data_IF_019498772148
#
_entry.id   IF_019498772148
#
_cell.length_a   1.000
_cell.length_b   1.000
_cell.length_c   1.000
_cell.angle_alpha   90.00
_cell.angle_beta   90.00
_cell.angle_gamma   90.00
#
_symmetry.space_group_name_H-M   'P 1'
#
loop_
_entity.id
_entity.type
_entity.pdbx_description
1 polymer ?
#
# COMPACT_ATOMS: atom_id res chain seq x y z
N UNK A 1 6.03 -8.08 6.98
CA UNK A 1 5.96 -8.95 6.20
C UNK A 1 4.37 -9.36 5.82
N UNK A 2 3.86 -10.24 6.60
CA UNK A 2 2.55 -10.30 6.28
C UNK A 2 1.36 -8.96 5.98
N UNK A 3 1.45 -8.13 6.74
CA UNK A 3 0.48 -6.73 6.35
C UNK A 3 0.65 -6.00 4.78
N UNK A 4 1.97 -6.42 4.36
CA UNK A 4 2.17 -6.22 2.89
C UNK A 4 1.98 -6.88 2.24
N UNK A 5 1.98 -8.48 2.60
CA UNK A 5 1.05 -9.36 1.68
C UNK A 5 -0.49 -9.22 1.36
N UNK A 6 -0.76 -9.25 2.82
CA UNK A 6 -2.92 -8.35 2.61
C UNK A 6 -2.72 -7.68 2.05
N UNK A 7 -2.62 -6.52 1.88
CA UNK A 7 -2.28 -5.27 1.29
C UNK A 7 -2.32 -5.67 -0.02
N UNK A 8 -1.30 -6.23 -0.78
CA UNK A 8 -1.19 -7.07 -2.04
C UNK A 8 -2.04 -7.40 -2.35
N UNK A 9 -2.25 -8.32 -2.02
CA UNK A 9 -3.79 -9.70 -2.23
C UNK A 9 -5.34 -9.27 -2.07
N UNK A 10 -5.46 -8.13 -0.68
CA UNK A 10 -6.85 -7.36 -0.93
C UNK A 10 -6.94 -6.56 -1.72
N UNK A 11 -6.38 -5.23 -1.71
CA UNK A 11 -6.45 -4.09 -2.56
C UNK A 11 -5.64 -3.91 -3.72
N UNK A 12 -4.74 -4.76 -3.80
CA UNK A 12 -4.04 -4.68 -5.44
C UNK A 12 -4.52 -5.77 -6.15
N UNK A 13 -5.06 -7.31 -5.55
CA UNK A 13 -5.62 -7.85 -6.39
C UNK A 13 -4.52 -8.81 -7.33
N UNK A 14 -3.17 -8.66 -6.27
CA UNK A 14 -1.59 -9.59 -6.89
C UNK A 14 -1.42 -9.75 -5.97
N UNK A 15 -1.36 -10.98 -6.12
CA UNK A 15 -0.09 -12.31 -5.27
C UNK A 15 1.29 -12.15 -5.75
N UNK A 16 2.13 -11.58 -4.25
CA UNK A 16 3.52 -11.14 -4.24
C UNK A 16 4.30 -12.96 -4.51
N UNK A 17 4.32 -12.78 -5.87
CA UNK A 17 5.34 -14.35 -6.36
C UNK A 17 6.64 -14.43 -5.63
N UNK A 18 7.29 -12.72 -5.86
CA UNK A 18 8.60 -12.52 -5.26
C UNK A 18 8.90 -11.93 -3.87
N UNK A 19 9.23 -12.68 -3.13
CA UNK A 19 9.76 -12.21 -1.89
C UNK A 19 10.96 -11.14 -1.62
N UNK A 20 11.60 -11.46 -2.58
CA UNK A 20 13.02 -10.30 -2.76
C UNK A 20 12.61 -8.80 -2.87
N UNK A 21 12.39 -8.43 -3.95
CA UNK A 21 11.39 -7.49 -4.52
C UNK A 21 10.77 -6.70 -3.17
N UNK A 22 9.79 -7.18 -2.36
CA UNK A 22 9.47 -7.07 -1.87
C UNK A 22 9.74 -6.89 -0.41
N UNK A 23 10.80 -7.35 0.23
CA UNK A 23 11.84 -7.31 0.82
C UNK A 23 12.97 -5.52 1.06
N UNK A 24 12.86 -5.88 -0.69
CA UNK A 24 13.69 -4.77 -0.95
C UNK A 24 12.97 -3.03 -0.88
N UNK A 25 11.29 -3.48 -0.95
CA UNK A 25 10.59 -2.12 -1.23
C UNK A 25 10.42 -1.99 0.58
N UNK A 26 9.83 -2.79 1.32
CA UNK A 26 9.83 -2.55 3.10
C UNK A 26 11.40 -1.89 3.24
N UNK A 27 12.68 -2.30 3.39
CA UNK A 27 13.90 -1.77 3.42
C UNK A 27 13.90 -0.34 2.83
N UNK A 28 13.74 0.22 2.05
CA UNK A 28 13.32 1.08 1.20
C UNK A 28 12.30 1.92 1.92
N UNK A 29 10.97 1.80 2.19
CA UNK A 29 10.29 2.67 2.49
C UNK A 29 10.32 2.90 4.65
N UNK A 30 11.00 1.70 5.13
CA UNK A 30 11.65 2.27 6.51
C UNK A 30 12.52 3.53 6.16
N UNK A 31 13.54 3.88 4.98
CA UNK A 31 14.72 4.44 5.06
C UNK A 31 13.99 5.92 4.52
N UNK A 32 12.63 5.81 3.64
CA UNK A 32 12.12 7.00 2.98
C UNK A 32 11.57 7.63 4.39
N UNK A 33 10.64 6.48 5.06
CA UNK A 33 9.94 7.36 6.46
C UNK A 33 10.97 7.83 7.02
N UNK A 34 12.30 7.68 7.82
CA UNK A 34 13.43 8.55 8.33
C UNK A 34 13.71 9.58 7.91
N UNK A 35 13.63 9.90 6.10
CA UNK A 35 14.22 10.95 5.40
C UNK A 35 13.13 11.77 5.87
N UNK A 36 11.90 11.35 5.83
CA UNK A 36 10.47 12.47 5.89
C UNK A 36 10.34 12.82 7.09
N UNK A 37 10.29 12.04 8.26
CA UNK A 37 10.43 12.82 9.76
C UNK A 37 11.89 13.60 9.86
N UNK A 38 12.86 13.32 9.60
CA UNK A 38 13.98 14.25 9.59
C UNK A 38 13.75 15.64 8.74
N UNK A 39 12.95 15.66 7.69
CA UNK A 39 12.31 16.79 6.85
C UNK A 39 11.44 17.12 7.81
N UNK A 40 10.21 16.90 8.72
CA UNK A 40 9.39 17.37 8.82
C UNK A 40 9.75 17.85 10.28
N UNK A 41 10.88 17.59 11.09
CA UNK A 41 11.20 17.53 12.07
C UNK A 41 12.40 18.94 12.32
N UNK A 42 12.96 19.21 11.00
CA UNK A 42 14.07 20.44 10.31
C UNK A 42 13.56 21.53 9.83
N UNK A 43 12.26 22.63 10.43
CA UNK A 43 12.49 23.28 9.61
C UNK A 43 13.02 24.34 8.72
N UNK A 44 14.24 24.12 8.64
CA UNK A 44 15.18 24.83 7.71
C UNK A 44 15.17 23.74 6.54
N UNK A 45 15.02 22.62 6.47
CA UNK A 45 14.23 21.52 5.39
C UNK A 45 13.36 22.03 4.31
N UNK A 46 12.53 22.62 4.97
CA UNK A 46 11.07 23.21 4.40
C UNK A 46 11.45 23.65 2.81
N UNK A 47 12.08 24.20 3.32
CA UNK A 47 13.07 25.38 1.95
C UNK A 47 13.62 24.08 0.91
N UNK A 48 12.75 24.33 -0.20
CA UNK A 48 13.27 23.38 -1.44
C UNK A 48 14.55 23.10 -1.81
N UNK A 49 15.10 24.56 -1.89
CA UNK A 49 16.68 25.11 -2.97
C UNK A 49 17.54 24.46 -1.56
N UNK A 50 17.41 24.65 -0.34
CA UNK A 50 18.54 24.37 0.95
C UNK A 50 18.51 22.44 0.83
N UNK A 51 17.29 22.24 0.84
CA UNK A 51 17.22 20.27 0.64
C UNK A 51 18.01 20.03 -1.03
N UNK A 52 17.85 20.61 -1.74
CA UNK A 52 18.24 20.06 -3.25
C UNK A 52 19.78 20.67 -3.07
N UNK A 53 20.08 21.95 -2.51
CA UNK A 53 22.07 22.10 -2.70
C UNK A 53 22.35 21.39 -1.50
N UNK A 54 21.70 20.90 -0.30
CA UNK A 54 22.20 19.42 0.35
C UNK A 54 22.64 17.98 -0.47
N UNK A 55 21.99 18.28 -1.66
CA UNK A 55 22.01 17.04 -2.18
C UNK A 55 20.85 15.83 -2.02
N UNK A 56 20.38 16.31 -0.78
CA UNK A 56 18.99 15.10 -0.06
C UNK A 56 18.18 14.74 -0.97
N UNK A 57 17.92 15.84 -1.87
CA UNK A 57 16.68 15.53 -3.12
C UNK A 57 17.53 13.97 -3.56
N UNK A 58 18.14 14.27 -4.03
CA UNK A 58 19.16 13.03 -5.36
C UNK A 58 19.18 12.23 -3.96
N UNK A 59 19.44 12.04 -2.81
CA UNK A 59 19.05 10.83 -2.02
C UNK A 59 17.88 10.16 -1.81
N UNK A 60 16.83 11.07 -1.68
CA UNK A 60 16.25 10.65 -1.74
C UNK A 60 15.35 10.00 -2.95
N UNK A 61 15.87 10.46 -4.14
CA UNK A 61 15.28 9.78 -5.87
C UNK A 61 15.75 8.54 -5.16
N UNK A 62 16.98 8.35 -4.77
CA UNK A 62 17.56 6.78 -5.23
C UNK A 62 17.09 6.19 -4.90
N UNK A 63 16.72 6.42 -3.21
CA UNK A 63 15.30 5.46 -2.41
C UNK A 63 14.10 4.96 -2.94
N UNK A 64 13.21 6.12 -3.74
CA UNK A 64 12.16 5.93 -4.20
C UNK A 64 11.93 5.05 -6.04
N UNK A 65 13.39 4.71 -6.46
CA UNK A 65 13.34 4.14 -7.69
C UNK A 65 12.82 2.55 -7.29
N UNK A 66 13.56 1.73 -5.96
CA UNK A 66 12.94 0.02 -5.91
C UNK A 66 11.55 0.50 -5.46
N UNK A 67 10.96 1.42 -4.88
CA UNK A 67 9.72 1.64 -4.62
C UNK A 67 8.87 1.95 -5.78
N UNK A 68 9.27 2.60 -6.24
CA UNK A 68 8.23 2.75 -7.76
C UNK A 68 8.52 1.68 -8.69
N UNK A 69 9.18 0.76 -8.32
CA UNK A 69 9.78 -0.61 -9.94
C UNK A 69 8.70 -1.45 -9.40
N UNK A 70 8.74 -1.46 -7.59
CA UNK A 70 7.63 -2.35 -7.41
C UNK A 70 6.10 -2.06 -7.38
N UNK A 71 6.00 -0.93 -7.13
CA UNK A 71 4.52 -0.57 -7.46
C UNK A 71 4.08 -0.35 -8.48
N UNK A 72 4.79 0.07 -9.61
CA UNK A 72 5.12 -0.26 -11.24
C UNK A 72 4.78 -1.75 -11.92
N UNK A 73 5.54 -2.39 -11.27
CA UNK A 73 5.44 -4.10 -11.27
C UNK A 73 3.83 -4.73 -10.46
N UNK A 74 3.56 -4.01 -9.84
CA UNK A 74 1.83 -4.33 -9.33
C UNK A 74 0.92 -3.98 -10.14
N UNK A 75 0.97 -2.74 -10.70
CA UNK A 75 0.23 -2.20 -11.52
C UNK A 75 0.37 -2.88 -12.88
N UNK A 76 1.49 -3.02 -13.62
CA UNK A 76 1.23 -3.72 -14.67
C UNK A 76 0.94 -5.15 -14.70
N UNK A 77 1.09 -6.12 -13.46
CA UNK A 77 0.46 -7.23 -13.54
C UNK A 77 -1.28 -7.36 -13.05
N UNK A 78 -1.33 -6.38 -12.65
CA UNK A 78 -3.25 -6.04 -12.33
C UNK A 78 -3.79 -5.47 -13.40
N UNK A 79 -3.11 -4.52 -14.20
CA UNK A 79 -3.55 -3.91 -15.56
C UNK A 79 -3.84 -5.30 -16.31
N UNK A 80 -2.70 -6.26 -17.24
CA UNK A 80 -3.54 -7.09 -17.99
C UNK A 80 -3.97 -7.78 -17.55
N UNK A 81 -4.53 -8.51 -15.88
CA UNK A 81 -5.75 -9.17 -15.63
C UNK A 81 -6.58 -8.50 -15.65
N UNK A 82 -7.06 -7.16 -15.74
CA UNK A 82 -8.44 -6.02 -16.08
C UNK A 82 -8.57 -6.18 -16.76
N UNK A 83 -7.78 -6.20 -18.28
CA UNK A 83 -7.48 -5.68 -19.29
C UNK A 83 -8.41 -7.31 -20.17
N UNK A 84 -7.95 -8.37 -19.74
CA UNK A 84 -8.34 -9.52 -19.99
C UNK A 84 -9.94 -10.07 -19.69
N UNK A 85 -10.09 -10.03 -17.80
CA UNK A 85 -11.33 -10.24 -17.20
C UNK A 85 -12.32 -8.95 -17.45
N UNK A 86 -12.09 -7.95 -17.54
CA UNK A 86 -13.24 -6.98 -17.43
C UNK A 86 -13.80 -6.46 -19.26
N UNK A 87 -14.84 -6.49 -19.80
CA UNK A 87 -15.45 -6.50 -20.68
C UNK A 87 -16.60 -5.35 -20.69
N UNK A 88 -16.77 -4.71 -19.92
CA UNK A 88 -17.69 -3.56 -19.61
C UNK A 88 -17.30 -3.02 -18.16
N UNK A 89 -17.05 -1.57 -18.85
CA UNK A 89 -16.57 -0.63 -17.83
C UNK A 89 -17.99 -0.11 -16.68
N UNK A 90 -19.15 -0.47 -16.91
CA UNK A 90 -20.43 -0.25 -16.71
C UNK A 90 -20.48 -1.21 -15.19
N UNK A 91 -19.84 -2.44 -15.43
CA UNK A 91 -19.52 -3.40 -14.47
C UNK A 91 -18.87 -2.30 -13.03
N UNK A 92 -18.25 -1.60 -12.95
CA UNK A 92 -17.15 -0.48 -12.13
C UNK A 92 -18.56 0.31 -11.96
N UNK A 93 -19.82 1.25 -11.82
CA UNK A 93 -20.55 2.03 -11.63
C UNK A 93 -20.25 1.41 -10.26
N UNK A 94 -20.84 3.00 -9.44
CA UNK A 94 -21.25 3.24 -7.98
C UNK A 94 -22.13 2.31 -7.52
N UNK A 95 -23.14 2.05 -8.41
CA UNK A 95 -24.22 0.65 -7.88
C UNK A 95 -23.84 -0.25 -7.78
N UNK A 96 -22.85 -0.92 -8.86
CA UNK A 96 -22.95 -2.40 -9.40
C UNK A 96 -21.52 -2.39 -8.23
N UNK A 97 -20.57 -1.60 -7.72
CA UNK A 97 -19.79 -2.04 -6.96
C UNK A 97 -20.40 -2.18 -5.53
N UNK A 98 -21.62 -1.30 -5.19
CA UNK A 98 -22.45 -1.70 -4.02
C UNK A 98 -23.28 -2.06 -3.95
N UNK A 99 -23.77 -3.08 -5.12
CA UNK A 99 -25.19 -4.15 -5.06
C UNK A 99 -24.80 -5.37 -5.63
N UNK A 100 -23.71 -5.90 -6.45
CA UNK A 100 -23.30 -6.93 -7.07
C UNK A 100 -22.27 -7.62 -6.18
N UNK A 101 -23.01 -8.32 -4.93
CA UNK A 101 -21.89 -9.27 -4.02
C UNK A 101 -21.59 -10.54 -4.69
N UNK A 102 -21.48 -11.05 -6.14
CA UNK A 102 -21.15 -11.47 -6.69
C UNK A 102 -19.86 -11.63 -7.07
N UNK A 103 -19.13 -10.39 -7.13
CA UNK A 103 -17.68 -9.91 -7.81
C UNK A 103 -17.33 -8.97 -6.95
N UNK A 104 -16.20 -9.39 -5.98
CA UNK A 104 -15.16 -8.46 -5.33
C UNK A 104 -14.08 -8.03 -6.28
N UNK A 105 -13.95 -6.60 -6.00
CA UNK A 105 -13.30 -5.58 -7.07
C UNK A 105 -12.33 -5.18 -5.93
N UNK A 106 -11.35 -5.71 -6.41
CA UNK A 106 -9.59 -4.79 -5.83
C UNK A 106 -9.82 -3.32 -5.72
N UNK A 107 -9.60 -2.41 -5.28
CA UNK A 107 -9.39 -1.38 -4.59
C UNK A 107 -8.76 -0.51 -5.97
N UNK A 108 -7.49 -1.67 -6.99
CA UNK A 108 -6.68 -1.16 -7.95
C UNK A 108 -8.11 -1.33 -9.04
N UNK A 109 -8.87 -2.57 -9.12
CA UNK A 109 -9.99 -2.16 -10.20
C UNK A 109 -10.49 -1.25 -10.68
N UNK A 110 -11.01 -0.49 -9.58
CA UNK A 110 -11.64 0.31 -9.36
C UNK A 110 -10.62 1.64 -10.21
N UNK A 111 -9.62 2.34 -9.80
CA UNK A 111 -8.65 3.08 -10.20
C UNK A 111 -8.17 2.92 -11.67
N UNK A 112 -7.80 1.45 -12.41
CA UNK A 112 -8.27 0.98 -13.68
C UNK A 112 -9.19 1.56 -13.80
N UNK A 113 -10.53 1.59 -13.80
CA UNK A 113 -11.72 1.64 -14.30
C UNK A 113 -12.02 3.09 -14.50
N UNK A 114 -11.33 3.76 -13.51
CA UNK A 114 -11.11 5.61 -13.61
C UNK A 114 -10.18 6.09 -14.81
N UNK A 115 -9.11 4.94 -14.74
CA UNK A 115 -7.96 5.65 -16.15
C UNK A 115 -8.75 5.23 -17.44
N UNK A 116 -9.27 4.47 -17.17
CA UNK A 116 -9.81 4.13 -18.69
C UNK A 116 -11.10 4.72 -19.21
N UNK A 117 -11.65 5.69 -18.03
CA UNK A 117 -12.72 6.36 -18.33
C UNK A 117 -12.19 8.30 -18.46
N UNK A 118 -10.57 8.11 -18.31
CA UNK A 118 -9.78 9.18 -18.32
C UNK A 118 -10.21 9.95 -17.36
N UNK A 119 -10.77 9.84 -16.37
CA UNK A 119 -10.78 10.71 -15.02
C UNK A 119 -9.50 10.77 -14.14
N UNK A 120 -8.51 10.32 -14.46
CA UNK A 120 -7.18 9.80 -13.51
C UNK A 120 -6.14 9.76 -14.70
N UNK A 121 -5.16 9.77 -14.72
CA UNK A 121 -3.84 9.02 -15.66
C UNK A 121 -3.02 8.26 -14.99
N UNK A 122 -2.10 7.82 -15.98
CA UNK A 122 -1.29 6.50 -15.24
C UNK A 122 -0.66 7.07 -13.88
N UNK A 123 0.31 8.47 -13.84
CA UNK A 123 0.79 8.77 -12.85
C UNK A 123 -0.30 8.64 -11.56
N UNK A 124 -1.63 9.21 -11.54
CA UNK A 124 -2.67 9.71 -10.32
C UNK A 124 -2.57 7.96 -10.13
N UNK A 125 -3.00 6.98 -11.48
CA UNK A 125 -2.50 5.49 -10.69
C UNK A 125 -1.83 4.91 -9.83
N UNK A 126 -0.66 5.31 -9.90
CA UNK A 126 0.84 4.78 -9.63
C UNK A 126 0.90 5.92 -8.31
N UNK A 127 0.64 6.97 -7.96
CA UNK A 127 0.29 8.01 -6.60
C UNK A 127 -1.12 7.36 -6.10
N UNK A 128 -1.52 6.72 -5.94
CA UNK A 128 -2.82 6.52 -5.65
C UNK A 128 -2.23 4.80 -4.88
N UNK A 129 -1.98 4.15 -5.85
CA UNK A 129 -1.08 3.16 -5.08
C UNK A 129 0.01 2.90 -4.60
N UNK A 130 1.10 3.84 -4.08
CA UNK A 130 1.79 4.14 -3.58
C UNK A 130 1.07 4.52 -2.00
N UNK A 131 0.45 5.55 -2.13
CA UNK A 131 -0.34 6.09 -0.79
C UNK A 131 -0.91 4.22 -0.19
N UNK A 132 -1.94 3.96 -1.27
CA UNK A 132 -2.82 3.04 0.12
C UNK A 132 -1.51 1.73 0.09
N UNK A 133 -0.69 1.69 -0.33
CA UNK A 133 0.28 0.48 -0.13
C UNK A 133 1.37 0.47 0.90
N UNK A 134 1.72 2.11 0.96
CA UNK A 134 2.24 2.68 2.21
C UNK A 134 1.69 2.67 3.32
N UNK A 135 -0.23 3.36 3.56
CA UNK A 135 -0.75 3.55 4.84
C UNK A 135 -1.04 2.42 4.63
N UNK A 136 -1.20 1.44 4.04
CA UNK A 136 -2.32 0.08 4.52
C UNK A 136 -1.27 -1.18 4.96
N UNK A 137 0.09 -1.02 4.86
CA UNK A 137 0.87 -1.92 5.48
C UNK A 137 1.77 -1.62 6.72
N UNK A 138 2.36 -0.17 6.74
CA UNK A 138 3.42 -0.02 7.88
C UNK A 138 2.26 0.46 9.13
N UNK A 139 1.23 0.86 9.08
CA UNK A 139 0.24 1.47 9.88
C UNK A 139 -0.04 0.26 10.78
N UNK A 140 -0.46 -0.19 10.07
CA UNK A 140 -1.52 -2.06 10.80
C UNK A 140 0.12 -3.11 10.98
N UNK A 141 1.22 -2.96 10.64
CA UNK A 141 1.89 -3.53 11.40
C UNK A 141 2.50 -3.05 12.45
N UNK A 142 2.61 -1.66 12.78
CA UNK A 142 2.60 -1.12 14.34
C UNK A 142 1.68 -1.79 15.10
N UNK A 143 0.35 -1.16 14.24
CA UNK A 143 -0.87 -1.08 15.68
C UNK A 143 -0.83 -2.98 15.96
N UNK A 144 -0.84 -4.23 14.93
CA UNK A 144 -0.72 -5.28 15.26
C UNK A 144 0.77 -5.60 16.23
N UNK A 145 1.76 -5.44 16.03
CA UNK A 145 2.82 -5.31 17.14
C UNK A 145 2.38 -5.11 18.46
N UNK A 146 2.09 -3.26 18.49
CA UNK A 146 1.53 -3.20 19.61
C UNK A 146 0.54 -3.88 20.15
N UNK A 147 -0.88 -4.49 19.69
CA UNK A 147 -1.76 -5.23 20.66
C UNK A 147 -0.81 -6.45 21.05
N UNK A 148 -0.19 -7.12 19.97
CA UNK A 148 0.40 -8.06 20.88
C UNK A 148 1.63 -8.35 22.06
N UNK A 149 2.19 -6.62 21.99
CA UNK A 149 2.65 -6.39 23.35
C UNK A 149 1.94 -6.09 24.36
N UNK A 150 0.83 -5.47 24.55
CA UNK A 150 0.00 -5.39 25.47
C UNK A 150 -0.46 -6.24 25.99
N UNK A 151 -1.18 -7.71 24.76
CA UNK A 151 -2.07 -8.59 25.11
C UNK A 151 -1.03 -9.22 26.13
N UNK A 152 0.45 -9.43 25.64
CA UNK A 152 1.49 -10.74 26.45
C UNK A 152 1.56 -10.13 27.49
N UNK A 153 1.32 -8.56 28.29
CA UNK A 153 1.57 -7.97 29.47
C UNK A 153 0.54 -8.34 30.67
N UNK A 154 -0.84 -8.71 29.56
CA UNK A 154 -2.23 -8.75 30.54
C UNK A 154 -2.47 -10.36 30.11
N UNK A 155 -2.18 -11.69 31.18
CA UNK A 155 -2.69 -12.46 30.50
C UNK A 155 -3.91 -12.91 30.88
N UNK A 156 -5.01 -12.13 31.96
CA UNK A 156 -6.10 -12.41 32.10
C UNK A 156 -6.97 -11.77 30.93
N UNK A 157 -6.46 -10.79 30.05
CA UNK A 157 -6.68 -10.25 28.50
C UNK A 157 -7.16 -11.56 27.74
N UNK A 158 -5.25 -11.97 27.70
CA UNK A 158 -4.99 -12.70 26.78
C UNK A 158 -5.74 -13.95 26.67
N UNK A 159 -5.91 -14.72 27.52
CA UNK A 159 -7.26 -16.26 28.07
C UNK A 159 -8.61 -15.87 27.17
N UNK A 160 -9.25 -14.40 27.99
CA UNK A 160 -10.27 -14.14 27.51
C UNK A 160 -10.51 -14.32 25.63
N UNK A 161 -9.57 -13.46 25.08
CA UNK A 161 -9.78 -13.31 24.03
C UNK A 161 -9.47 -14.63 22.89
N UNK A 162 -8.52 -16.12 23.70
CA UNK A 162 -8.39 -17.25 23.29
C UNK A 162 -9.52 -17.77 23.89
N UNK A 163 -10.45 -17.93 24.77
CA UNK A 163 -11.39 -18.73 25.00
C UNK A 163 -12.99 -17.73 23.67
N UNK A 164 -12.77 -16.68 23.31
CA UNK A 164 -13.72 -15.76 22.07
C UNK A 164 -13.32 -16.26 20.85
N UNK A 165 -12.22 -16.84 20.95
CA UNK A 165 -11.77 -17.70 19.45
C UNK A 165 -12.15 -19.34 19.05
N UNK A 166 -12.20 -19.74 20.56
CA UNK A 166 -12.45 -21.06 20.68
C UNK A 166 -13.98 -21.46 20.71
N UNK A 167 -14.66 -20.21 20.89
CA UNK A 167 -15.99 -20.47 20.98
C UNK A 167 -16.60 -20.31 19.34
N UNK A 168 -15.91 -19.48 18.35
CA UNK A 168 -16.29 -19.06 17.20
C UNK A 168 -16.08 -20.15 16.26
#
# INVERSE_FOLDING_TARGET
RFTLNTICEAAMGVKLDSHTMADEYRAKIKVLVEYLVQRVMNPWLYENFVYKMLGLEARMNKVLKPIHAFTNGIIKQRRKLFHATVKNLEDFSEENIYFNTNQRYALLDTLLASEARNQIDENGVREEVNTFMFRGHDTTASAVTFIFFVVAEHPDVQQKLYDEIEAS
#
